data_IF_627039933206
#
_entry.id   IF_627039933206
#
_cell.length_a   1.000
_cell.length_b   1.000
_cell.length_c   1.000
_cell.angle_alpha   90.00
_cell.angle_beta   90.00
_cell.angle_gamma   90.00
#
_symmetry.space_group_name_H-M   'P 1'
#
loop_
_entity.id
_entity.type
_entity.pdbx_description
1 polymer ?
#
# COMPACT_ATOMS: atom_id res chain seq x y z
N UNK A 1 4.01 13.38 2.35
CA UNK A 1 4.15 14.25 0.68
C UNK A 1 3.08 14.23 0.38
N UNK A 2 3.17 16.36 -0.19
CA UNK A 2 1.69 16.78 -0.60
C UNK A 2 1.38 15.88 -1.84
N UNK A 3 1.72 15.09 -2.62
CA UNK A 3 1.08 14.09 -3.76
C UNK A 3 -0.01 13.19 -3.29
N UNK A 4 0.38 12.54 -2.30
CA UNK A 4 -0.52 11.43 -1.66
C UNK A 4 -2.08 12.12 -0.85
N UNK A 5 -1.46 13.01 0.41
CA UNK A 5 -2.28 14.03 0.56
C UNK A 5 -3.28 14.71 0.25
N UNK A 6 -2.98 15.22 -0.99
CA UNK A 6 -3.96 15.87 -2.32
C UNK A 6 -4.95 15.21 -2.85
N UNK A 7 -4.28 13.67 -3.16
CA UNK A 7 -5.37 12.68 -4.03
C UNK A 7 -6.70 12.68 -3.27
N UNK A 8 -7.65 12.70 -4.58
CA UNK A 8 -8.64 12.73 -4.21
C UNK A 8 -9.26 11.05 -3.74
N UNK A 9 -8.99 10.17 -4.33
CA UNK A 9 -8.79 8.42 -4.22
C UNK A 9 -8.95 8.16 -2.55
N UNK A 10 -9.05 7.83 -1.65
CA UNK A 10 -8.52 7.28 -0.42
C UNK A 10 -8.05 5.95 -0.41
N UNK A 11 -8.51 5.43 -1.79
CA UNK A 11 -7.50 4.08 -2.06
C UNK A 11 -6.06 4.29 -3.23
N UNK A 12 -5.90 5.36 -2.95
CA UNK A 12 -4.36 5.89 -3.36
C UNK A 12 -3.54 5.86 -2.28
N UNK A 13 -2.17 5.21 -2.56
CA UNK A 13 -1.27 4.54 -1.88
C UNK A 13 0.50 4.88 -2.70
N UNK A 14 1.34 5.74 -1.84
CA UNK A 14 2.41 5.45 -2.35
C UNK A 14 3.31 4.20 -3.24
N UNK A 15 3.98 4.64 -4.10
CA UNK A 15 4.88 3.83 -4.83
C UNK A 15 6.36 3.95 -4.37
N UNK A 16 6.58 5.37 -4.57
CA UNK A 16 8.03 5.45 -3.97
C UNK A 16 8.15 6.88 -4.95
N UNK A 17 9.94 6.59 -5.10
CA UNK A 17 9.95 8.05 -6.37
C UNK A 17 10.55 7.77 -7.56
N UNK A 18 10.21 8.45 -8.41
CA UNK A 18 10.65 7.72 -9.76
C UNK A 18 12.25 8.07 -9.70
N UNK A 19 12.72 8.12 -10.64
CA UNK A 19 14.56 8.26 -10.75
C UNK A 19 15.09 9.71 -11.11
N UNK A 20 13.84 10.61 -10.92
CA UNK A 20 14.05 12.47 -11.21
C UNK A 20 13.95 12.79 -9.38
N UNK A 21 13.53 11.61 -8.34
CA UNK A 21 13.04 11.71 -7.11
C UNK A 21 11.60 12.41 -6.85
N UNK A 22 10.86 12.63 -7.97
CA UNK A 22 9.66 12.81 -7.74
C UNK A 22 8.33 11.88 -7.47
N UNK A 23 7.63 11.94 -6.37
CA UNK A 23 6.57 10.72 -5.52
C UNK A 23 5.95 10.61 -7.08
N UNK A 24 6.14 9.26 -6.20
CA UNK A 24 4.67 8.46 -7.77
C UNK A 24 3.99 8.01 -6.65
N UNK A 25 2.83 7.95 -7.25
CA UNK A 25 0.98 7.55 -6.26
C UNK A 25 0.40 6.87 -7.10
N UNK A 26 -0.05 5.83 -6.64
CA UNK A 26 -0.71 4.83 -7.52
C UNK A 26 -2.18 4.50 -6.79
N UNK A 27 -3.69 4.21 -7.61
CA UNK A 27 -4.68 4.27 -7.02
C UNK A 27 -5.52 2.90 -7.13
N UNK A 28 -5.82 2.33 -6.35
CA UNK A 28 -6.24 0.99 -6.38
C UNK A 28 -8.06 0.83 -7.13
N UNK A 29 -8.06 2.12 -7.14
CA UNK A 29 -10.06 2.50 -7.67
C UNK A 29 -9.83 2.27 -9.81
N UNK A 30 -8.30 3.30 -9.82
CA UNK A 30 -8.35 3.28 -11.26
C UNK A 30 -7.23 1.59 -11.84
N UNK A 31 -6.29 0.71 -10.58
CA UNK A 31 -5.87 -0.89 -10.52
C UNK A 31 -6.64 -1.77 -9.84
N UNK A 32 -7.88 -2.22 -10.45
CA UNK A 32 -9.03 -2.82 -8.97
C UNK A 32 -8.12 -3.77 -8.46
N UNK A 33 -7.54 -4.87 -9.00
CA UNK A 33 -6.69 -5.30 -8.52
C UNK A 33 -4.70 -5.17 -8.90
N UNK A 34 -3.80 -5.84 -7.72
CA UNK A 34 -2.68 -5.35 -8.02
C UNK A 34 -1.83 -6.82 -7.23
N UNK A 35 -0.75 -7.44 -8.80
CA UNK A 35 -0.18 -8.41 -8.28
C UNK A 35 1.28 -7.76 -7.88
N UNK A 36 1.90 -8.25 -6.29
CA UNK A 36 2.98 -7.71 -6.25
C UNK A 36 3.99 -9.29 -5.94
N UNK A 37 5.04 -9.34 -7.25
CA UNK A 37 5.90 -10.62 -7.05
C UNK A 37 7.39 -9.87 -6.87
N UNK A 38 8.55 -10.69 -6.28
CA UNK A 38 9.39 -10.49 -6.07
C UNK A 38 10.44 -11.57 -5.36
N UNK A 39 11.77 -11.78 -5.57
CA UNK A 39 12.22 -12.38 -4.40
C UNK A 39 12.28 -12.30 -2.82
N UNK A 40 12.38 -13.31 -2.40
CA UNK A 40 13.36 -12.90 -0.64
C UNK A 40 14.52 -11.94 -0.94
N UNK A 41 14.35 -10.79 0.22
CA UNK A 41 14.91 -9.06 0.42
C UNK A 41 14.92 -8.05 -0.31
N UNK A 42 13.68 -8.50 -1.79
CA UNK A 42 13.55 -7.29 -3.00
C UNK A 42 12.35 -5.93 -1.96
N UNK A 43 12.30 -6.16 -1.20
CA UNK A 43 11.04 -5.31 -0.64
C UNK A 43 9.67 -5.07 -0.75
N UNK A 44 9.17 -6.42 -1.02
CA UNK A 44 8.12 -7.05 -1.20
C UNK A 44 7.27 -6.77 0.17
N UNK A 45 7.31 -7.21 1.06
CA UNK A 45 6.99 -7.24 2.34
C UNK A 45 6.89 -5.54 3.00
N UNK A 46 7.69 -4.85 3.25
CA UNK A 46 8.10 -3.17 2.95
C UNK A 46 7.08 -2.60 2.26
N UNK A 47 6.94 -2.73 0.62
CA UNK A 47 5.93 -2.66 0.01
C UNK A 47 4.20 -2.73 0.27
N UNK A 48 4.18 -4.00 0.53
CA UNK A 48 2.97 -4.28 1.38
C UNK A 48 2.22 -3.76 2.90
N UNK A 49 3.46 -3.62 3.52
CA UNK A 49 3.51 -2.69 4.55
C UNK A 49 3.43 -1.03 4.13
N UNK A 50 4.03 -0.62 3.72
CA UNK A 50 3.59 0.82 3.27
C UNK A 50 2.27 1.30 2.23
N UNK A 51 1.33 0.21 1.73
CA UNK A 51 0.14 0.12 1.12
C UNK A 51 -0.74 0.10 1.78
N UNK A 52 -0.92 -1.06 3.06
CA UNK A 52 -1.52 -1.21 4.43
C UNK A 52 -1.43 0.13 5.35
N UNK A 53 -0.60 0.18 5.63
CA UNK A 53 -0.34 1.28 6.17
C UNK A 53 -0.78 3.16 5.46
N UNK A 54 -0.64 3.22 4.67
CA UNK A 54 -1.11 4.13 3.79
C UNK A 54 -2.96 4.10 3.95
N UNK A 55 -3.57 3.06 3.99
CA UNK A 55 -4.77 2.71 3.49
C UNK A 55 -5.19 2.99 5.50
N UNK A 56 -4.66 2.53 6.32
CA UNK A 56 -5.11 3.01 7.72
C UNK A 56 -5.34 4.29 8.16
N UNK A 57 -3.99 4.99 7.32
CA UNK A 57 -3.90 6.63 7.69
C UNK A 57 -5.00 7.42 6.89
N UNK A 58 -5.82 6.90 5.91
CA UNK A 58 -6.35 7.59 5.20
C UNK A 58 -8.06 7.24 5.33
N UNK A 59 -8.22 6.05 6.14
CA UNK A 59 -9.63 5.27 6.06
C UNK A 59 -9.64 4.65 7.24
N UNK A 60 -11.38 4.66 7.44
CA UNK A 60 -11.66 4.02 8.90
C UNK A 60 -12.41 3.24 8.43
N UNK A 61 -12.93 2.25 9.41
CA UNK A 61 -13.58 0.82 9.07
C UNK A 61 -14.94 0.35 8.46
N UNK A 62 -15.11 1.62 8.30
CA UNK A 62 -16.55 2.09 7.45
C UNK A 62 -16.05 2.01 6.13
N UNK A 63 -15.01 2.68 5.63
CA UNK A 63 -14.42 3.11 4.09
C UNK A 63 -14.15 1.96 3.87
N UNK A 64 -12.85 1.40 4.48
CA UNK A 64 -12.18 -0.08 3.88
C UNK A 64 -12.03 -1.10 4.88
N UNK A 65 -12.55 -2.30 4.58
CA UNK A 65 -12.39 -3.43 5.23
C UNK A 65 -11.09 -4.40 4.44
N UNK A 66 -10.34 -4.85 5.55
CA UNK A 66 -8.96 -5.71 5.23
C UNK A 66 -9.31 -7.24 5.26
N UNK A 67 -9.17 -7.82 4.36
CA UNK A 67 -9.16 -9.56 4.38
C UNK A 67 -7.54 -10.06 4.75
N UNK A 68 -6.83 -10.13 5.79
CA UNK A 68 -5.08 -10.53 5.56
C UNK A 68 -5.18 -11.90 5.49
N UNK A 69 -4.05 -12.18 4.75
CA UNK A 69 -3.73 -13.78 4.53
C UNK A 69 -2.53 -13.97 4.52
N UNK A 70 -2.04 -14.51 5.74
CA UNK A 70 -0.40 -14.75 5.63
C UNK A 70 -0.17 -16.31 6.06
N UNK A 71 0.12 -17.13 5.00
CA UNK A 71 0.01 -18.81 5.16
C UNK A 71 1.20 -18.93 6.05
N UNK A 72 2.20 -17.77 6.14
CA UNK A 72 3.61 -18.00 6.98
C UNK A 72 3.79 -17.57 8.33
N UNK A 73 2.96 -16.51 8.81
CA UNK A 73 2.72 -16.07 9.49
C UNK A 73 3.49 -14.67 10.17
N UNK A 74 4.62 -14.69 9.08
CA UNK A 74 5.95 -13.80 9.05
C UNK A 74 5.97 -11.90 8.64
N UNK A 75 4.55 -11.94 8.23
CA UNK A 75 4.76 -10.78 7.35
C UNK A 75 3.52 -9.80 7.40
N UNK A 76 2.38 -10.41 8.21
CA UNK A 76 1.30 -9.36 8.47
C UNK A 76 1.28 -9.53 9.98
N UNK A 77 1.72 -10.29 10.71
CA UNK A 77 1.52 -10.39 12.20
C UNK A 77 0.92 -9.00 12.96
N UNK A 78 2.09 -8.23 12.49
CA UNK A 78 2.05 -6.63 13.18
C UNK A 78 0.05 -5.96 12.66
N UNK A 79 -0.79 -6.70 12.37
CA UNK A 79 -1.68 -5.76 11.78
C UNK A 79 -3.04 -6.90 12.39
N UNK A 80 -2.37 -8.16 12.67
CA UNK A 80 -3.96 -8.83 13.58
C UNK A 80 -4.24 -8.16 14.89
#
# INVERSE_FOLDING_TARGET
>A
QPALRSHSSKLAFPLGLDVSGNPIVADLCAMPHLLVAGATNMGKSIMLNSLISSLLFRTTPRDVRLVLIDPKRVELSLFD
#
